data_IF_101227642297
#
_entry.id   IF_101227642297
#
_cell.length_a   1.000
_cell.length_b   1.000
_cell.length_c   1.000
_cell.angle_alpha   90.00
_cell.angle_beta   90.00
_cell.angle_gamma   90.00
#
_symmetry.space_group_name_H-M   'P 1'
#
loop_
_entity.id
_entity.type
_entity.pdbx_description
1 polymer ?
#
# COMPACT_ATOMS: atom_id res chain seq x y z
N UNK A 1 -29.04 58.52 -18.03
CA UNK A 1 -27.77 58.05 -17.32
C UNK A 1 -28.32 57.50 -16.02
N UNK A 2 -27.57 56.44 -15.25
CA UNK A 2 -27.77 55.74 -14.16
C UNK A 2 -28.61 54.62 -14.26
N UNK A 3 -28.31 53.28 -14.98
CA UNK A 3 -28.74 51.86 -13.81
C UNK A 3 -29.64 52.00 -12.72
N UNK A 4 -30.34 50.76 -12.79
CA UNK A 4 -30.20 49.54 -12.44
C UNK A 4 -30.51 49.28 -10.77
N UNK A 5 -31.42 49.16 -9.87
CA UNK A 5 -30.93 48.01 -9.14
C UNK A 5 -32.51 47.01 -9.13
N UNK A 6 -32.48 45.94 -9.33
CA UNK A 6 -32.90 44.41 -9.12
C UNK A 6 -32.06 43.72 -8.04
N UNK A 7 -32.29 43.65 -6.90
CA UNK A 7 -32.02 42.12 -6.12
C UNK A 7 -32.80 41.43 -5.65
N UNK A 8 -33.05 40.55 -6.24
CA UNK A 8 -33.83 38.76 -5.43
C UNK A 8 -32.59 38.53 -4.64
N UNK A 9 -33.55 38.06 -3.28
CA UNK A 9 -32.53 37.44 -2.70
C UNK A 9 -33.04 35.66 -3.24
N UNK A 10 -31.31 34.80 -3.35
CA UNK A 10 -31.98 33.71 -3.07
C UNK A 10 -30.46 32.85 -2.90
N UNK A 11 -30.49 32.02 -1.53
CA UNK A 11 -29.93 30.62 -1.63
C UNK A 11 -28.31 30.69 -1.72
N UNK A 12 -27.90 30.19 -0.03
CA UNK A 12 -27.12 29.43 -0.01
C UNK A 12 -26.70 28.30 -0.52
N UNK A 13 -25.42 28.41 -1.02
CA UNK A 13 -24.59 26.88 -1.80
C UNK A 13 -23.41 27.02 -1.03
N UNK A 14 -23.05 26.01 0.07
CA UNK A 14 -21.86 26.35 0.21
C UNK A 14 -21.08 24.79 0.38
N UNK A 15 -21.03 24.41 -1.39
CA UNK A 15 -20.35 23.05 -1.38
C UNK A 15 -18.71 23.05 -0.89
N UNK A 16 -18.19 21.94 -0.17
CA UNK A 16 -17.04 22.48 0.38
C UNK A 16 -16.14 21.76 -0.48
N UNK A 17 -14.90 22.71 -0.02
CA UNK A 17 -13.53 22.04 -0.70
C UNK A 17 -13.17 20.77 0.25
N UNK A 18 -13.50 20.00 -0.90
CA UNK A 18 -13.05 18.63 0.13
C UNK A 18 -11.67 18.39 -0.45
N UNK A 19 -11.12 19.01 1.04
CA UNK A 19 -9.56 18.64 1.18
C UNK A 19 -10.09 16.91 1.48
N UNK A 20 -9.34 16.59 0.03
CA UNK A 20 -8.68 14.88 0.15
C UNK A 20 -7.50 14.67 1.45
N UNK A 21 -8.39 14.12 2.36
CA UNK A 21 -7.38 13.15 3.81
C UNK A 21 -6.59 12.38 3.11
N UNK A 22 -5.60 12.47 2.90
CA UNK A 22 -4.67 11.25 2.73
C UNK A 22 -4.80 10.25 3.70
N UNK A 23 -6.05 9.47 3.87
CA UNK A 23 -6.22 8.74 4.92
C UNK A 23 -5.46 7.80 5.73
N UNK A 24 -3.91 8.19 5.67
CA UNK A 24 -2.73 7.05 6.76
C UNK A 24 -3.26 6.06 7.53
N UNK A 25 -4.55 5.59 7.50
CA UNK A 25 -4.84 4.43 8.66
C UNK A 25 -4.18 3.27 8.39
N UNK A 26 -3.59 3.34 9.60
CA UNK A 26 -2.63 2.08 10.07
C UNK A 26 -4.22 1.09 10.34
N UNK A 27 -4.28 0.06 9.69
CA UNK A 27 -4.83 -1.12 9.56
C UNK A 27 -4.17 -2.54 10.42
N UNK A 28 -4.60 -2.55 11.29
CA UNK A 28 -4.29 -3.38 12.18
C UNK A 28 -5.21 -4.63 12.46
N UNK A 29 -3.84 -5.69 11.75
CA UNK A 29 -4.98 -6.97 11.41
C UNK A 29 -4.15 -7.85 12.34
N UNK A 30 -4.78 -8.36 13.49
CA UNK A 30 -3.60 -9.51 14.20
C UNK A 30 -4.04 -10.76 13.34
N UNK A 31 -3.48 -11.68 12.97
CA UNK A 31 -2.95 -13.04 12.34
C UNK A 31 -4.27 -13.18 11.50
N UNK A 32 -3.77 -11.95 10.68
CA UNK A 32 -4.82 -12.07 9.15
C UNK A 32 -4.34 -11.72 7.84
N UNK A 33 -5.37 -11.61 6.85
CA UNK A 33 -4.43 -11.17 5.52
C UNK A 33 -5.24 -9.90 5.37
N UNK A 34 -3.94 -9.33 4.89
CA UNK A 34 -4.02 -7.96 4.15
C UNK A 34 -4.16 -7.91 3.24
N UNK A 35 -4.95 -7.51 2.37
CA UNK A 35 -5.18 -7.22 0.80
C UNK A 35 -5.03 -6.08 0.58
N UNK A 36 -4.42 -6.25 -0.55
CA UNK A 36 -4.31 -4.19 -1.62
C UNK A 36 -4.32 -4.38 -2.49
N UNK A 37 -5.64 -3.76 -3.56
CA UNK A 37 -5.49 -4.26 -4.89
C UNK A 37 -6.49 -2.40 -5.53
N UNK A 38 -5.06 -2.34 -6.27
CA UNK A 38 -5.86 -1.11 -7.30
C UNK A 38 -4.49 -0.91 -7.75
N UNK A 39 -4.87 0.85 -8.03
CA UNK A 39 -3.52 1.77 -8.43
C UNK A 39 -3.41 2.99 -7.63
N UNK A 40 -1.25 3.31 -7.61
CA UNK A 40 -1.07 4.10 -6.64
C UNK A 40 -1.50 4.35 -5.02
N UNK A 41 -1.85 3.24 -4.79
CA UNK A 41 -1.84 3.26 -3.07
C UNK A 41 -0.90 3.55 -2.33
N UNK A 42 -1.11 4.32 -1.44
CA UNK A 42 0.10 4.18 -0.24
C UNK A 42 -0.52 3.90 1.03
N UNK A 43 -0.08 3.03 1.67
CA UNK A 43 -0.74 2.28 3.19
C UNK A 43 0.56 1.77 3.90
N UNK A 44 -0.20 2.33 5.16
CA UNK A 44 0.71 1.43 5.99
C UNK A 44 -0.31 0.33 7.02
N UNK A 45 0.45 -0.71 7.41
CA UNK A 45 -0.02 -1.91 8.39
C UNK A 45 0.73 -2.38 9.32
N UNK A 46 0.04 -2.69 10.34
CA UNK A 46 0.78 -3.37 11.20
C UNK A 46 0.24 -4.78 11.34
N UNK A 47 1.02 -6.01 11.73
CA UNK A 47 1.25 -7.40 11.06
C UNK A 47 2.33 -8.15 12.59
N UNK A 48 1.24 -8.96 13.22
CA UNK A 48 1.77 -10.16 13.68
C UNK A 48 2.41 -11.45 13.45
N UNK A 49 2.19 -12.05 11.92
CA UNK A 49 2.03 -12.78 11.25
C UNK A 49 0.97 -12.42 9.99
N UNK A 50 0.68 -13.61 9.57
CA UNK A 50 -0.31 -14.02 8.69
C UNK A 50 0.11 -13.80 7.04
N UNK A 51 -0.58 -12.95 6.09
CA UNK A 51 -0.05 -13.03 4.79
C UNK A 51 -0.25 -11.47 4.29
N UNK A 52 0.36 -11.04 3.44
CA UNK A 52 -0.58 -9.75 2.81
C UNK A 52 0.02 -10.31 1.26
N UNK A 53 -1.22 -9.52 0.58
CA UNK A 53 -1.43 -9.94 -0.91
C UNK A 53 -1.62 -8.36 -1.46
N UNK A 54 -0.58 -8.47 -2.38
CA UNK A 54 -0.80 -7.13 -2.97
C UNK A 54 -0.72 -6.96 -4.40
N UNK A 55 -2.12 -6.85 -4.96
CA UNK A 55 -2.16 -6.56 -6.49
C UNK A 55 -2.84 -5.57 -6.97
N UNK A 56 -2.07 -5.09 -8.17
CA UNK A 56 -2.17 -4.13 -9.40
C UNK A 56 -0.88 -3.02 -9.26
N UNK A 57 -1.06 -1.78 -9.45
CA UNK A 57 0.23 -1.12 -10.52
C UNK A 57 0.32 0.22 -9.54
N UNK A 58 1.84 0.07 -9.35
CA UNK A 58 2.63 1.31 -8.37
C UNK A 58 2.04 1.49 -7.25
N UNK A 59 1.51 0.82 -6.55
CA UNK A 59 1.41 0.55 -5.40
C UNK A 59 2.56 0.85 -4.07
N UNK A 60 2.56 1.40 -2.81
CA UNK A 60 3.60 1.74 -1.82
C UNK A 60 3.06 1.41 -0.76
N UNK A 61 3.45 0.00 -0.26
CA UNK A 61 2.78 -0.43 0.67
C UNK A 61 4.19 -0.46 2.06
N UNK A 62 3.91 -0.65 3.22
CA UNK A 62 4.36 -0.65 4.56
C UNK A 62 3.70 -1.55 5.35
N UNK A 63 4.37 -2.29 5.94
CA UNK A 63 4.41 -3.63 6.50
C UNK A 63 5.39 -3.93 7.66
N UNK A 64 4.64 -2.98 9.39
CA UNK A 64 5.46 -3.05 10.50
C UNK A 64 5.20 -4.13 11.15
N UNK A 65 6.53 -5.08 11.72
CA UNK A 65 5.99 -6.09 12.56
C UNK A 65 6.45 -7.36 12.03
N UNK A 66 6.20 -8.44 12.16
CA UNK A 66 6.22 -9.99 11.49
C UNK A 66 5.33 -9.90 10.40
N UNK A 67 5.56 -10.63 8.89
CA UNK A 67 4.44 -11.10 8.20
C UNK A 67 5.06 -13.04 7.80
N UNK A 68 4.37 -13.41 7.92
CA UNK A 68 4.53 -14.75 7.60
C UNK A 68 5.14 -14.89 5.77
N UNK A 69 3.91 -14.24 5.28
CA UNK A 69 4.32 -14.88 3.59
C UNK A 69 3.45 -13.44 3.17
N UNK A 70 4.45 -13.38 2.31
CA UNK A 70 3.65 -12.07 1.00
C UNK A 70 3.80 -12.39 -0.52
N UNK A 71 2.49 -12.06 -1.20
CA UNK A 71 2.65 -11.87 -2.40
C UNK A 71 2.42 -11.28 -3.43
N UNK A 72 2.95 -10.39 -4.05
CA UNK A 72 2.62 -9.77 -5.17
C UNK A 72 2.39 -9.69 -6.18
N UNK A 73 1.37 -8.85 -7.00
CA UNK A 73 1.28 -9.56 -8.35
C UNK A 73 1.31 -7.93 -9.20
N UNK A 74 1.69 -7.99 -10.37
CA UNK A 74 1.04 -6.57 -11.35
C UNK A 74 2.69 -5.85 -11.25
N UNK A 75 2.58 -4.94 -11.39
CA UNK A 75 3.90 -3.74 -12.06
C UNK A 75 4.21 -2.62 -11.30
N UNK A 76 5.27 -2.57 -10.98
CA UNK A 76 6.12 -1.15 -10.19
C UNK A 76 5.43 -1.42 -8.63
N UNK A 77 4.89 -2.13 -7.73
CA UNK A 77 4.95 -2.01 -6.79
C UNK A 77 6.13 -1.63 -5.70
N UNK A 78 5.53 -1.64 -4.85
CA UNK A 78 6.97 -1.00 -4.01
C UNK A 78 6.35 -1.30 -2.58
N UNK A 79 7.13 -2.53 -1.83
CA UNK A 79 7.09 -3.24 -0.29
C UNK A 79 8.32 -3.22 0.62
N UNK A 80 7.20 -2.63 1.69
CA UNK A 80 8.79 -2.56 2.72
C UNK A 80 7.72 -3.56 4.28
N UNK A 81 8.83 -4.00 4.73
CA UNK A 81 8.55 -4.91 5.35
C UNK A 81 9.70 -4.98 6.27
N UNK A 82 9.40 -5.23 8.01
CA UNK A 82 10.51 -5.43 9.08
C UNK A 82 11.21 -6.59 8.84
N UNK A 83 9.89 -7.33 9.55
CA UNK A 83 10.63 -9.07 9.66
C UNK A 83 9.57 -9.86 8.52
N UNK A 84 10.43 -10.90 7.61
CA UNK A 84 9.36 -11.61 6.57
C UNK A 84 9.96 -12.78 6.68
N UNK A 85 9.01 -14.12 6.25
CA UNK A 85 9.78 -15.45 6.30
C UNK A 85 9.14 -16.07 4.82
N UNK A 86 8.51 -15.43 3.82
CA UNK A 86 8.73 -15.78 2.21
C UNK A 86 7.93 -15.33 1.50
N UNK A 87 8.43 -15.04 0.29
CA UNK A 87 8.26 -14.04 -0.39
C UNK A 87 7.91 -14.48 -2.12
N UNK A 88 6.75 -14.21 -2.84
CA UNK A 88 6.12 -14.54 -3.44
C UNK A 88 5.85 -13.32 -4.70
N UNK A 89 6.50 -13.04 -6.02
CA UNK A 89 6.43 -12.16 -6.49
C UNK A 89 6.16 -12.41 -7.77
N UNK A 90 4.72 -11.84 -8.80
CA UNK A 90 4.87 -11.94 -9.82
C UNK A 90 4.54 -10.70 -10.95
N UNK A 91 5.13 -10.77 -11.94
CA UNK A 91 4.85 -9.55 -13.02
C UNK A 91 6.05 -8.99 -13.03
N UNK A 92 5.84 -7.38 -13.37
CA UNK A 92 7.02 -6.67 -13.62
C UNK A 92 7.52 -5.80 -12.60
N UNK A 93 9.04 -5.05 -12.47
CA UNK A 93 9.48 -4.05 -12.12
C UNK A 93 8.95 -4.13 -10.57
N UNK A 94 8.53 -5.09 -9.60
CA UNK A 94 8.19 -4.98 -8.26
C UNK A 94 9.08 -4.66 -7.47
N UNK A 95 9.39 -3.84 -6.64
CA UNK A 95 10.59 -3.64 -5.59
C UNK A 95 9.98 -4.14 -4.34
N UNK A 96 10.25 -5.37 -3.37
CA UNK A 96 10.92 -5.45 -1.92
C UNK A 96 11.77 -5.41 -1.32
N UNK A 97 11.24 -4.64 -0.14
CA UNK A 97 12.81 -4.07 1.15
C UNK A 97 12.17 -4.91 2.42
N UNK A 98 13.37 -5.83 2.84
CA UNK A 98 13.01 -6.48 4.09
C UNK A 98 14.09 -6.34 5.02
N UNK A 99 13.69 -5.56 6.35
CA UNK A 99 14.98 -5.42 7.29
C UNK A 99 15.23 -7.05 7.77
N UNK A 100 14.35 -7.72 8.17
CA UNK A 100 14.75 -9.18 9.22
C UNK A 100 14.18 -10.49 8.38
N UNK A 101 14.48 -11.34 8.74
CA UNK A 101 14.40 -12.40 8.77
C UNK A 101 13.82 -13.67 9.63
N UNK A 102 13.22 -14.48 9.82
CA UNK A 102 13.28 -15.17 11.33
C UNK A 102 13.42 -16.53 10.87
N UNK A 103 13.53 -16.34 9.69
CA UNK A 103 14.42 -18.09 9.05
C UNK A 103 15.65 -18.52 9.50
N UNK A 104 16.11 -20.03 9.83
CA UNK A 104 17.42 -20.18 10.45
C UNK A 104 18.43 -19.56 9.59
N UNK A 105 18.30 -19.73 8.53
CA UNK A 105 19.58 -18.90 7.60
C UNK A 105 19.69 -17.05 7.70
N UNK A 106 18.53 -16.39 8.35
CA UNK A 106 18.62 -15.13 8.36
C UNK A 106 17.86 -14.10 7.09
N UNK A 107 17.17 -15.27 5.84
CA UNK A 107 16.87 -14.85 4.94
C UNK A 107 15.36 -15.48 4.18
N UNK A 108 14.60 -14.41 4.16
CA UNK A 108 12.92 -15.04 3.47
C UNK A 108 13.69 -16.40 2.64
N UNK A 109 11.93 -16.89 2.13
CA UNK A 109 12.64 -17.66 1.04
C UNK A 109 11.75 -16.97 -0.13
N UNK A 110 12.30 -16.83 -0.89
CA UNK A 110 11.89 -15.87 -2.20
C UNK A 110 11.65 -17.03 -3.78
N UNK A 111 10.44 -16.65 -3.74
CA UNK A 111 10.41 -16.71 -5.60
C UNK A 111 9.78 -15.66 -6.21
N UNK A 112 10.06 -15.44 -7.80
CA UNK A 112 10.13 -14.58 -8.41
C UNK A 112 9.81 -14.87 -10.04
N UNK A 113 8.61 -14.51 -10.19
CA UNK A 113 8.47 -15.00 -11.17
C UNK A 113 8.22 -13.68 -12.52
N UNK A 114 8.91 -13.63 -13.96
CA UNK A 114 8.36 -12.24 -14.46
C UNK A 114 9.81 -11.43 -14.57
N UNK A 115 9.53 -10.14 -14.81
CA UNK A 115 11.49 -9.58 -15.22
C UNK A 115 11.41 -8.08 -14.26
N UNK A 116 12.34 -7.46 -14.45
CA UNK A 116 13.02 -6.66 -13.35
C UNK A 116 12.37 -6.73 -11.77
N UNK A 117 11.54 -7.88 -11.31
CA UNK A 117 11.74 -7.62 -9.82
C UNK A 117 12.65 -7.92 -8.90
N UNK A 118 12.73 -7.20 -7.94
CA UNK A 118 13.86 -6.81 -6.95
C UNK A 118 13.62 -7.38 -5.44
N UNK A 119 13.95 -8.09 -4.77
CA UNK A 119 14.67 -8.39 -3.28
C UNK A 119 15.54 -7.80 -2.52
N UNK A 120 15.09 -7.10 -1.72
CA UNK A 120 16.42 -6.58 -1.29
C UNK A 120 16.29 -6.35 0.43
N UNK A 121 18.10 -6.81 1.22
CA UNK A 121 17.41 -6.64 2.66
C UNK A 121 17.70 -4.89 2.61
N UNK A 122 17.00 -4.27 3.49
CA UNK A 122 17.62 -2.56 3.69
C UNK A 122 18.61 -2.94 4.82
#
# INVERSE_FOLDING_TARGET
MKVLKKTAALGILLFGMHFASAQAGINSQSAGTITVDGVGQTKTYSSDGGTAIISGVKNVITINGNLTRLEVSGSGNTVYIDKISRISVEGTDNKIFYSNSPNKNGKPSISSTGVGNSVRKK
#
